data_IF_738138863359
#
_entry.id   IF_738138863359
#
_cell.length_a   1.000
_cell.length_b   1.000
_cell.length_c   1.000
_cell.angle_alpha   90.00
_cell.angle_beta   90.00
_cell.angle_gamma   90.00
#
_symmetry.space_group_name_H-M   'P 1'
#
loop_
_entity.id
_entity.type
_entity.pdbx_description
1 polymer ?
#
# COMPACT_ATOMS: atom_id res chain seq x y z
N UNK A 1 -37.37 1.40 13.71
CA UNK A 1 -37.06 2.59 12.03
C UNK A 1 -35.69 2.26 11.51
N UNK A 2 -34.52 2.03 12.09
CA UNK A 2 -33.19 1.96 12.26
C UNK A 2 -33.23 0.84 10.99
N UNK A 3 -33.62 -0.14 11.00
CA UNK A 3 -33.19 -1.40 10.77
C UNK A 3 -33.29 -1.40 8.89
N UNK A 4 -34.74 -0.98 8.66
CA UNK A 4 -34.96 -0.60 7.24
C UNK A 4 -33.95 0.79 6.83
N UNK A 5 -33.77 1.82 7.34
CA UNK A 5 -33.05 2.72 6.98
C UNK A 5 -31.12 2.08 6.70
N UNK A 6 -30.99 1.06 7.99
CA UNK A 6 -29.69 0.42 7.85
C UNK A 6 -29.62 -0.68 6.50
N UNK A 7 -30.39 -1.21 6.22
CA UNK A 7 -30.67 -2.05 4.94
C UNK A 7 -30.59 -1.28 3.32
N UNK A 8 -31.26 -0.07 3.53
CA UNK A 8 -31.16 0.61 2.34
C UNK A 8 -29.72 1.29 2.44
N UNK A 9 -29.17 1.84 3.22
CA UNK A 9 -27.70 2.25 3.48
C UNK A 9 -26.51 1.42 3.33
N UNK A 10 -27.22 -0.20 3.39
CA UNK A 10 -26.23 -1.41 2.55
C UNK A 10 -26.19 -1.57 1.38
N UNK A 11 -27.19 -1.45 0.49
CA UNK A 11 -27.26 -1.32 -0.61
C UNK A 11 -26.50 -0.23 -1.41
N UNK A 12 -26.29 1.10 -1.10
CA UNK A 12 -25.40 2.08 -1.09
C UNK A 12 -24.06 1.88 -0.85
N UNK A 13 -23.79 1.05 0.19
CA UNK A 13 -22.44 1.35 0.51
C UNK A 13 -20.88 1.09 -0.31
N UNK A 14 -21.45 0.37 -1.33
CA UNK A 14 -20.23 0.52 -2.25
C UNK A 14 -20.11 1.58 -3.14
N UNK A 15 -21.21 2.46 -3.34
CA UNK A 15 -20.63 4.07 -4.05
C UNK A 15 -20.42 4.74 -2.64
N UNK A 16 -21.27 4.60 -1.65
CA UNK A 16 -20.46 5.58 -0.34
C UNK A 16 -18.55 5.04 0.03
N UNK A 17 -18.51 4.33 -0.56
CA UNK A 17 -17.27 3.63 -0.33
C UNK A 17 -16.16 4.28 -1.57
N UNK A 18 -16.96 4.28 -2.69
CA UNK A 18 -16.64 4.56 -3.49
C UNK A 18 -16.11 6.09 -3.37
N UNK A 19 -16.84 7.06 -3.01
CA UNK A 19 -16.79 8.53 -2.71
C UNK A 19 -16.15 8.50 -1.43
N UNK A 20 -15.34 8.01 -0.65
CA UNK A 20 -14.54 7.72 0.68
C UNK A 20 -13.32 9.05 0.06
N UNK A 21 -12.48 9.97 0.81
CA UNK A 21 -13.29 10.49 1.97
C UNK A 21 -13.83 11.45 1.51
N UNK A 22 -14.92 11.91 1.05
CA UNK A 22 -15.86 12.80 1.01
C UNK A 22 -17.24 12.10 1.79
N UNK A 23 -17.62 11.19 1.75
CA UNK A 23 -18.52 9.84 2.04
C UNK A 23 -18.56 9.82 3.89
N UNK A 24 -17.43 10.48 4.29
CA UNK A 24 -17.28 10.26 5.87
C UNK A 24 -18.72 10.74 6.66
N UNK A 25 -19.06 11.46 6.46
CA UNK A 25 -20.20 12.02 7.24
C UNK A 25 -21.52 10.45 6.96
N UNK A 26 -21.98 9.90 5.89
CA UNK A 26 -22.58 8.69 5.50
C UNK A 26 -21.89 7.55 5.88
N UNK A 27 -20.68 7.54 6.18
CA UNK A 27 -20.13 6.24 6.62
C UNK A 27 -20.34 6.49 8.31
N UNK A 28 -20.62 7.99 8.96
CA UNK A 28 -20.47 7.58 10.36
C UNK A 28 -22.24 7.53 10.82
N UNK A 29 -22.74 7.68 9.83
CA UNK A 29 -24.57 7.53 10.15
C UNK A 29 -24.81 5.86 10.35
N UNK A 30 -24.17 5.66 9.50
CA UNK A 30 -23.94 3.72 9.28
C UNK A 30 -23.28 2.86 10.30
N UNK A 31 -22.16 3.22 11.18
CA UNK A 31 -21.52 3.33 12.00
C UNK A 31 -22.53 3.08 13.10
N UNK A 32 -23.08 4.06 13.48
CA UNK A 32 -24.14 4.43 14.91
C UNK A 32 -25.59 3.71 14.26
N UNK A 33 -25.65 3.07 13.15
CA UNK A 33 -26.75 2.04 13.07
C UNK A 33 -26.65 0.71 13.43
N UNK A 34 -25.14 -0.03 12.92
CA UNK A 34 -24.65 -1.10 13.07
C UNK A 34 -23.94 -1.23 14.46
N UNK A 35 -23.68 -0.42 15.57
CA UNK A 35 -23.44 -0.16 16.83
C UNK A 35 -25.42 -0.74 17.55
N UNK A 36 -26.59 -0.38 17.24
CA UNK A 36 -27.82 -0.41 17.37
C UNK A 36 -28.31 -1.96 16.60
N UNK A 37 -27.93 -2.31 16.01
CA UNK A 37 -28.30 -2.98 15.16
C UNK A 37 -27.36 -4.42 14.35
N UNK A 38 -27.77 -5.63 14.77
CA UNK A 38 -26.92 -6.79 14.34
C UNK A 38 -27.01 -7.30 12.94
N UNK A 39 -26.68 -5.70 12.13
CA UNK A 39 -26.88 -6.78 10.97
C UNK A 39 -25.79 -6.69 9.89
N UNK A 40 -24.37 -6.80 10.75
CA UNK A 40 -22.81 -6.68 10.35
C UNK A 40 -22.98 -8.26 8.86
N UNK A 41 -23.44 -9.21 9.32
CA UNK A 41 -23.32 -9.98 8.31
C UNK A 41 -24.59 -9.73 7.02
N UNK A 42 -25.52 -9.35 7.36
CA UNK A 42 -26.48 -8.46 5.91
C UNK A 42 -25.38 -7.87 5.36
N UNK A 43 -24.82 -6.89 5.94
CA UNK A 43 -23.91 -6.05 5.22
C UNK A 43 -22.94 -6.26 4.63
N UNK A 44 -21.96 -7.38 4.82
CA UNK A 44 -20.77 -8.48 4.30
C UNK A 44 -21.47 -9.35 3.34
N UNK A 45 -22.72 -9.39 3.48
CA UNK A 45 -22.97 -10.31 2.10
C UNK A 45 -23.70 -9.22 1.42
N UNK A 46 -24.48 -8.47 0.91
CA UNK A 46 -24.71 -7.11 0.19
C UNK A 46 -23.66 -6.35 -0.46
N UNK A 47 -22.09 -5.97 0.26
CA UNK A 47 -21.32 -5.45 -0.17
C UNK A 47 -20.53 -6.75 -0.64
N UNK A 48 -20.61 -7.76 -0.49
CA UNK A 48 -19.38 -8.67 -1.06
C UNK A 48 -20.53 -9.62 -2.40
N UNK A 49 -21.55 -9.26 -2.77
CA UNK A 49 -22.16 -9.28 -3.86
C UNK A 49 -22.30 -8.04 -4.59
N UNK A 50 -22.06 -6.35 -4.34
CA UNK A 50 -21.66 -5.26 -4.84
C UNK A 50 -20.16 -5.52 -5.67
N UNK A 51 -19.63 -5.85 -4.90
CA UNK A 51 -18.10 -6.09 -5.24
C UNK A 51 -17.68 -6.80 -6.39
N UNK A 52 -18.35 -8.18 -5.98
CA UNK A 52 -18.47 -9.10 -6.99
C UNK A 52 -18.73 -8.44 -8.82
N UNK A 53 -20.25 -7.81 -8.61
CA UNK A 53 -21.04 -7.36 -9.71
C UNK A 53 -20.47 -6.64 -10.58
N UNK A 54 -19.37 -5.52 -9.57
CA UNK A 54 -19.72 -4.25 -9.93
C UNK A 54 -18.33 -3.79 -9.78
N UNK A 55 -17.13 -4.59 -9.30
CA UNK A 55 -15.96 -4.51 -9.35
C UNK A 55 -15.10 -5.68 -10.11
N UNK A 56 -15.23 -6.71 -9.42
CA UNK A 56 -14.43 -8.27 -9.70
C UNK A 56 -14.68 -8.93 -10.73
N UNK A 57 -14.54 -8.09 -11.88
CA UNK A 57 -14.58 -8.43 -13.49
C UNK A 57 -13.37 -8.15 -14.45
N UNK A 58 -13.28 -8.86 -15.24
CA UNK A 58 -11.87 -8.18 -16.29
C UNK A 58 -11.85 -7.54 -16.96
N UNK A 59 -12.95 -6.71 -16.75
CA UNK A 59 -12.59 -5.11 -17.62
C UNK A 59 -12.73 -4.50 -16.65
N UNK A 60 -12.02 -4.38 -15.07
CA UNK A 60 -12.21 -3.47 -14.63
C UNK A 60 -10.15 -3.19 -14.61
N UNK A 61 -9.98 -2.32 -14.29
CA UNK A 61 -8.24 -2.23 -14.41
C UNK A 61 -7.63 -2.09 -12.79
N UNK A 62 -6.46 -2.43 -12.31
CA UNK A 62 -6.05 -3.14 -11.56
C UNK A 62 -5.76 -1.41 -10.48
N UNK A 63 -5.72 -0.87 -11.23
CA UNK A 63 -5.73 0.39 -10.35
C UNK A 63 -6.60 0.44 -9.72
N UNK A 64 -7.98 0.85 -10.41
CA UNK A 64 -9.23 0.92 -9.73
C UNK A 64 -9.73 0.27 -8.57
N UNK A 65 -9.39 -1.03 -8.80
CA UNK A 65 -10.02 -2.15 -7.85
C UNK A 65 -9.07 -2.00 -7.04
N UNK A 66 -7.59 -1.51 -6.80
CA UNK A 66 -7.00 -1.34 -5.78
C UNK A 66 -7.08 0.22 -4.71
N UNK A 67 -7.54 0.93 -5.48
CA UNK A 67 -8.00 2.23 -5.10
C UNK A 67 -9.13 2.26 -4.38
N UNK A 68 -10.23 1.45 -4.74
CA UNK A 68 -11.31 1.12 -4.54
C UNK A 68 -11.23 0.22 -2.79
N UNK A 69 -10.42 -0.91 -2.53
CA UNK A 69 -9.70 -1.67 -2.04
C UNK A 69 -9.23 -0.40 -0.80
N UNK A 70 -8.39 0.27 -1.11
CA UNK A 70 -7.74 1.11 0.03
C UNK A 70 -8.67 2.14 0.55
N UNK A 71 -9.93 2.48 -0.05
CA UNK A 71 -11.16 3.32 0.24
C UNK A 71 -11.71 2.53 1.02
N UNK A 72 -12.32 0.98 0.84
CA UNK A 72 -13.19 0.22 1.61
C UNK A 72 -12.74 0.09 2.69
N UNK A 73 -10.92 -0.32 3.19
CA UNK A 73 -10.00 -0.58 4.36
C UNK A 73 -10.51 0.67 5.24
N UNK A 74 -10.05 1.66 4.39
CA UNK A 74 -10.70 3.18 5.50
C UNK A 74 -12.07 3.32 6.05
N UNK A 75 -12.79 3.10 4.96
CA UNK A 75 -14.09 3.65 5.45
C UNK A 75 -15.14 2.13 6.15
N UNK A 76 -14.59 1.32 5.68
CA UNK A 76 -15.26 -0.49 6.91
C UNK A 76 -14.63 -0.38 8.13
N UNK A 77 -13.21 0.21 8.31
CA UNK A 77 -12.88 0.04 9.51
C UNK A 77 -13.64 1.47 10.81
N UNK A 78 -13.90 2.36 9.63
CA UNK A 78 -14.36 3.41 10.18
C UNK A 78 -15.51 3.10 10.77
N UNK A 79 -16.42 2.18 9.86
CA UNK A 79 -17.91 1.80 10.59
C UNK A 79 -17.88 0.95 11.95
N UNK A 80 -16.54 -0.75 11.14
CA UNK A 80 -16.52 -1.40 11.99
C UNK A 80 -15.36 -1.43 12.60
N UNK A 81 -15.01 -1.04 13.75
CA UNK A 81 -13.39 -0.67 14.47
C UNK A 81 -13.18 -2.74 14.68
N UNK A 82 -13.62 -3.52 15.05
CA UNK A 82 -13.40 -5.02 15.05
C UNK A 82 -13.62 -5.69 13.83
N UNK A 83 -13.37 -5.23 12.77
CA UNK A 83 -13.02 -5.47 11.24
C UNK A 83 -13.62 -6.62 11.19
N UNK A 84 -14.99 -7.23 11.54
CA UNK A 84 -15.73 -8.28 11.20
C UNK A 84 -16.11 -7.90 10.16
N UNK A 85 -16.40 -7.39 9.29
CA UNK A 85 -16.96 -6.62 8.23
C UNK A 85 -16.07 -7.09 7.19
N UNK A 86 -14.39 -6.09 7.56
CA UNK A 86 -13.62 -6.26 6.24
C UNK A 86 -13.19 -7.84 6.60
N UNK A 87 -12.41 -8.59 7.19
CA UNK A 87 -12.73 -9.69 7.12
C UNK A 87 -13.21 -10.74 6.28
N UNK A 88 -14.60 -10.28 6.30
CA UNK A 88 -15.18 -11.14 5.11
C UNK A 88 -15.36 -10.58 3.79
N UNK A 89 -15.20 -9.72 3.20
CA UNK A 89 -15.10 -8.65 1.83
C UNK A 89 -13.59 -8.87 1.78
N UNK A 90 -12.88 -8.22 2.20
CA UNK A 90 -11.11 -8.44 1.90
C UNK A 90 -10.87 -9.53 0.85
N UNK A 91 -11.18 -10.75 2.06
CA UNK A 91 -10.54 -12.09 1.20
C UNK A 91 -10.75 -12.30 -0.38
N UNK A 92 -12.14 -12.07 -0.62
CA UNK A 92 -12.25 -12.42 -2.56
C UNK A 92 -11.56 -11.03 -2.98
N UNK A 93 -11.78 -9.84 -2.70
CA UNK A 93 -10.78 -9.19 -3.10
C UNK A 93 -9.15 -8.99 -3.21
N UNK A 94 -8.96 -10.03 -1.97
CA UNK A 94 -7.34 -10.04 -2.26
C UNK A 94 -6.92 -11.38 -3.32
N UNK A 95 -7.67 -12.50 -3.14
CA UNK A 95 -7.05 -13.22 -4.29
C UNK A 95 -7.37 -12.92 -5.58
N UNK A 96 -8.55 -12.01 -6.20
CA UNK A 96 -8.49 -11.39 -7.47
C UNK A 96 -7.44 -10.55 -7.79
N UNK A 97 -6.98 -9.81 -7.12
CA UNK A 97 -5.77 -8.97 -6.79
C UNK A 97 -4.46 -9.78 -7.30
N UNK A 98 -4.52 -10.95 -6.12
CA UNK A 98 -2.97 -12.06 -6.73
C UNK A 98 -3.53 -12.43 -8.24
N UNK A 99 -3.84 -13.12 -8.85
CA UNK A 99 -4.31 -13.54 -10.23
C UNK A 99 -4.02 -12.47 -11.25
N UNK A 100 -3.79 -10.83 -10.72
CA UNK A 100 -3.36 -10.40 -11.89
C UNK A 100 -2.20 -9.95 -11.85
N UNK A 101 -1.50 -10.57 -13.20
CA UNK A 101 0.28 -10.29 -13.29
C UNK A 101 0.87 -8.76 -12.82
N UNK A 102 0.25 -8.09 -12.96
CA UNK A 102 0.58 -6.15 -12.93
C UNK A 102 0.42 -6.14 -11.68
N UNK A 103 0.00 -6.60 -10.84
CA UNK A 103 -0.25 -6.18 -9.20
C UNK A 103 1.17 -5.58 -8.65
N UNK A 104 1.61 -5.87 -8.66
CA UNK A 104 3.10 -5.71 -7.98
C UNK A 104 3.73 -3.90 -8.55
N UNK A 105 3.34 -3.84 -9.82
CA UNK A 105 3.92 -2.99 -9.90
C UNK A 105 3.04 -1.63 -9.99
N UNK A 106 1.39 -1.79 -10.14
CA UNK A 106 0.36 -1.23 -9.31
C UNK A 106 0.52 -0.61 -8.26
N UNK A 107 1.08 -1.80 -7.14
CA UNK A 107 1.14 -1.10 -6.36
C UNK A 107 2.40 -0.56 -5.59
N UNK A 108 3.24 -0.48 -6.08
CA UNK A 108 4.36 0.20 -5.62
C UNK A 108 3.81 1.55 -6.59
N UNK A 109 3.78 1.42 -7.51
CA UNK A 109 3.07 3.01 -8.46
C UNK A 109 2.61 3.75 -7.73
N UNK A 110 1.39 3.30 -6.68
CA UNK A 110 0.83 4.02 -6.28
C UNK A 110 1.41 4.06 -4.29
N UNK A 111 2.48 3.32 -4.34
CA UNK A 111 3.09 4.04 -2.89
C UNK A 111 4.19 4.94 -3.43
N UNK A 112 4.71 4.60 -4.17
CA UNK A 112 5.86 5.91 -4.89
C UNK A 112 5.23 7.12 -4.84
N UNK A 113 4.08 7.33 -5.60
CA UNK A 113 3.78 8.78 -6.53
C UNK A 113 4.31 8.53 -7.88
N UNK A 114 4.27 7.74 -8.83
CA UNK A 114 4.26 7.76 -9.99
C UNK A 114 3.60 9.60 -10.58
N UNK A 115 4.76 10.34 -10.83
CA UNK A 115 4.41 11.88 -10.97
C UNK A 115 2.88 12.11 -11.89
N UNK A 116 2.18 10.59 -12.34
CA UNK A 116 0.77 11.56 -12.87
C UNK A 116 -0.48 12.07 -11.76
N UNK A 117 -0.88 13.04 -12.86
CA UNK A 117 -1.79 14.13 -12.34
C UNK A 117 -2.98 13.32 -11.18
N UNK A 118 -3.57 11.92 -11.55
CA UNK A 118 -4.26 10.92 -11.09
C UNK A 118 -4.06 10.05 -10.11
N UNK A 119 -2.96 10.56 -9.07
CA UNK A 119 -2.98 9.90 -7.76
C UNK A 119 -3.47 10.45 -6.40
N UNK A 120 -4.22 11.32 -6.77
CA UNK A 120 -4.85 12.04 -5.47
C UNK A 120 -5.80 10.59 -4.67
N UNK A 121 -6.37 9.39 -5.62
CA UNK A 121 -6.83 8.41 -4.37
C UNK A 121 -6.39 7.63 -3.74
N UNK A 122 -4.65 7.46 -4.14
CA UNK A 122 -3.81 6.91 -3.04
C UNK A 122 -3.13 8.04 -1.59
N UNK A 123 -3.67 9.07 -1.80
CA UNK A 123 -2.88 10.07 -0.62
C UNK A 123 -3.01 9.77 0.74
N UNK A 124 -4.07 9.43 1.15
CA UNK A 124 -4.20 8.83 2.36
C UNK A 124 -3.51 7.53 2.73
N UNK A 125 -2.98 7.19 2.35
CA UNK A 125 -2.04 5.36 1.90
C UNK A 125 -0.79 6.53 2.16
N UNK A 126 -0.21 7.26 1.44
CA UNK A 126 1.31 7.82 1.25
C UNK A 126 1.12 8.87 2.44
N UNK A 127 -0.01 9.34 2.81
CA UNK A 127 -0.03 10.28 4.26
C UNK A 127 0.32 9.55 5.87
N UNK A 128 0.10 8.08 5.79
CA UNK A 128 -0.17 6.95 6.73
C UNK A 128 1.44 6.50 6.35
N UNK A 129 1.89 6.32 5.40
CA UNK A 129 3.74 5.97 4.92
C UNK A 129 4.62 6.82 5.17
N UNK A 130 4.63 7.72 5.52
CA UNK A 130 5.18 9.19 5.83
C UNK A 130 4.94 9.09 7.39
N UNK A 131 3.62 9.19 7.98
CA UNK A 131 3.27 9.22 9.39
C UNK A 131 3.97 8.22 9.92
N UNK A 132 3.76 6.76 9.79
CA UNK A 132 4.66 5.82 10.40
C UNK A 132 6.42 5.70 10.32
N UNK A 133 6.64 6.75 9.33
CA UNK A 133 7.97 7.09 9.57
C UNK A 133 8.35 7.76 10.44
N UNK A 134 7.79 8.58 11.31
CA UNK A 134 7.51 9.99 12.25
C UNK A 134 7.13 9.08 13.96
N UNK A 135 6.93 7.93 13.80
CA UNK A 135 6.52 7.38 15.57
C UNK A 135 7.70 6.36 15.46
N UNK A 136 8.80 6.17 14.83
CA UNK A 136 10.13 5.33 15.64
C UNK A 136 11.05 6.21 16.59
N UNK A 137 10.24 6.72 17.88
CA UNK A 137 11.02 7.27 18.72
C UNK A 137 10.83 6.43 20.10
N UNK A 138 9.62 5.69 20.32
CA UNK A 138 10.05 5.39 21.73
C UNK A 138 8.63 3.80 21.39
N UNK A 139 9.15 2.71 20.85
CA UNK A 139 8.77 1.44 20.94
C UNK A 139 9.75 0.36 20.77
N UNK A 140 9.47 -0.54 21.52
CA UNK A 140 10.33 -1.55 21.09
C UNK A 140 9.84 -2.23 19.72
N UNK A 141 11.15 -2.32 18.48
CA UNK A 141 11.23 -2.34 17.24
C UNK A 141 10.60 -3.46 17.03
N UNK A 142 9.21 -3.74 16.73
CA UNK A 142 8.68 -5.02 16.42
C UNK A 142 8.83 -5.28 14.95
N UNK A 143 9.49 -5.60 14.77
CA UNK A 143 9.75 -5.81 13.27
C UNK A 143 8.96 -6.72 12.16
N UNK A 144 8.17 -5.59 11.82
CA UNK A 144 7.04 -5.96 10.48
C UNK A 144 7.73 -7.14 9.50
N UNK A 145 8.52 -7.66 9.28
CA UNK A 145 9.23 -8.68 8.55
C UNK A 145 8.39 -10.01 9.18
N UNK A 146 7.81 -10.53 8.35
CA UNK A 146 7.53 -12.23 8.98
C UNK A 146 6.82 -12.56 10.14
N UNK A 147 5.28 -11.96 10.33
CA UNK A 147 4.36 -12.53 10.93
C UNK A 147 3.32 -13.25 10.20
N UNK A 148 3.75 -14.50 9.38
CA UNK A 148 3.08 -15.25 8.53
C UNK A 148 2.22 -15.49 10.08
N UNK A 149 0.86 -14.73 10.83
CA UNK A 149 0.39 -15.43 11.44
C UNK A 149 -0.58 -16.47 11.49
N UNK A 150 -0.02 -17.42 11.61
CA UNK A 150 0.17 -19.07 12.20
C UNK A 150 0.46 -19.04 13.48
N UNK A 151 -0.38 -19.65 14.27
CA UNK A 151 -0.19 -19.65 15.45
C UNK A 151 -0.15 -18.67 16.69
N UNK A 152 -0.87 -18.23 17.65
CA UNK A 152 -1.25 -17.35 19.09
C UNK A 152 0.12 -17.29 18.90
N UNK A 153 -0.04 -15.86 19.00
CA UNK A 153 1.69 -15.52 19.60
C UNK A 153 1.29 -15.16 20.92
N UNK A 154 2.31 -15.95 21.97
CA UNK A 154 2.45 -16.12 23.39
C UNK A 154 2.46 -15.09 24.12
N UNK A 155 2.24 -14.06 23.15
CA UNK A 155 2.12 -12.54 23.90
C UNK A 155 0.93 -12.32 24.34
N UNK A 156 -0.15 -12.40 23.48
CA UNK A 156 -1.56 -12.02 23.66
C UNK A 156 -2.02 -12.41 25.23
N UNK A 157 -1.61 -13.09 26.53
CA UNK A 157 -2.02 -13.09 27.76
C UNK A 157 -1.53 -12.08 28.67
N UNK A 158 -0.51 -11.02 28.21
CA UNK A 158 -0.04 -10.09 28.91
C UNK A 158 -0.93 -8.52 28.91
N UNK A 159 -1.95 -8.96 27.61
CA UNK A 159 -2.24 -7.68 26.77
C UNK A 159 -3.43 -7.05 27.47
N UNK A 160 -3.27 -5.57 28.24
CA UNK A 160 -4.28 -5.23 29.19
C UNK A 160 -5.79 -5.17 28.35
N UNK A 161 -5.89 -4.87 26.57
CA UNK A 161 -6.53 -4.38 25.83
C UNK A 161 -7.08 -5.39 24.66
N UNK A 162 -6.92 -6.58 25.60
CA UNK A 162 -7.14 -7.95 25.23
C UNK A 162 -8.68 -7.96 24.98
N UNK A 163 -9.40 -8.61 23.97
CA UNK A 163 -10.78 -8.75 23.78
C UNK A 163 -11.33 -9.99 23.09
N UNK A 164 -12.36 -10.69 23.69
CA UNK A 164 -12.70 -12.23 23.58
C UNK A 164 -13.47 -11.69 21.79
N UNK A 165 -12.74 -13.02 20.66
CA UNK A 165 -13.53 -13.24 19.69
C UNK A 165 -15.25 -12.73 19.64
N UNK A 166 -15.67 -11.80 18.82
CA UNK A 166 -16.97 -11.66 18.87
C UNK A 166 -17.50 -12.82 17.49
N UNK A 167 -19.13 -13.45 19.08
CA UNK A 167 -19.57 -14.49 18.26
C UNK A 167 -19.93 -14.47 16.36
N UNK A 168 -19.92 -13.22 16.26
CA UNK A 168 -20.75 -12.90 14.58
C UNK A 168 -19.28 -12.91 13.84
N UNK A 169 -17.90 -13.52 14.22
CA UNK A 169 -16.77 -13.36 13.70
C UNK A 169 -16.40 -14.73 12.72
N UNK A 170 -16.07 -14.86 11.46
CA UNK A 170 -16.26 -15.79 10.88
C UNK A 170 -14.77 -16.72 11.14
N UNK A 171 -14.83 -18.33 10.41
CA UNK A 171 -13.38 -18.63 10.64
C UNK A 171 -12.23 -18.43 10.21
N UNK A 172 -12.74 -16.88 9.16
CA UNK A 172 -11.06 -16.15 8.54
C UNK A 172 -11.00 -14.72 9.51
N UNK A 173 -11.71 -14.87 10.51
CA UNK A 173 -11.67 -13.84 11.28
C UNK A 173 -9.88 -14.14 11.91
N UNK A 174 -9.09 -12.78 11.75
CA UNK A 174 -7.99 -12.40 12.98
C UNK A 174 -8.20 -11.28 13.05
N UNK A 175 -8.09 -11.13 14.29
CA UNK A 175 -8.12 -9.43 15.36
C UNK A 175 -6.54 -8.76 14.64
N UNK A 176 -7.38 -7.90 13.64
CA UNK A 176 -6.19 -7.70 12.86
C UNK A 176 -6.33 -5.92 13.11
N UNK A 177 -5.49 -5.93 14.49
CA UNK A 177 -4.97 -4.73 15.36
C UNK A 177 -4.32 -3.83 14.94
N UNK A 178 -3.45 -4.20 13.81
CA UNK A 178 -2.32 -3.38 12.72
C UNK A 178 -3.56 -2.61 12.17
N UNK A 179 -3.80 -1.32 12.26
CA UNK A 179 -4.52 -0.25 11.44
C UNK A 179 -3.61 -0.03 9.80
N UNK A 180 -2.38 -0.49 9.79
CA UNK A 180 -1.62 -0.46 8.65
C UNK A 180 -2.05 -0.53 7.64
N UNK A 181 -2.63 0.17 6.56
CA UNK A 181 -3.14 -0.32 5.37
C UNK A 181 -1.96 -1.07 4.52
N UNK A 182 -0.77 -0.56 4.57
CA UNK A 182 0.21 -1.36 3.60
C UNK A 182 0.38 -2.63 4.29
N UNK A 183 0.70 -2.69 5.51
CA UNK A 183 0.58 -4.12 5.59
C UNK A 183 0.01 -4.95 5.37
N UNK A 184 -1.83 -4.61 5.20
CA UNK A 184 -2.33 -5.09 4.10
C UNK A 184 -2.73 -5.61 2.97
N UNK A 185 -2.10 -4.69 2.23
CA UNK A 185 -1.35 -4.68 0.80
C UNK A 185 -0.17 -5.49 0.70
N UNK A 186 0.88 -4.97 1.70
CA UNK A 186 1.85 -6.78 1.47
C UNK A 186 1.45 -8.21 1.67
N UNK A 187 0.22 -7.82 2.41
CA UNK A 187 -0.62 -9.24 2.62
C UNK A 187 -1.45 -10.12 1.88
N UNK A 188 -1.26 -9.12 0.57
CA UNK A 188 -1.73 -9.88 -0.62
C UNK A 188 -0.60 -11.06 -1.30
N UNK A 189 0.23 -10.21 -0.93
CA UNK A 189 1.62 -10.82 -1.96
C UNK A 189 2.17 -12.48 -0.66
N UNK A 190 1.98 -13.18 -1.45
CA UNK A 190 2.67 -14.90 -0.45
C UNK A 190 4.22 -14.84 -0.36
N UNK A 191 4.72 -14.14 -1.37
CA UNK A 191 6.34 -14.02 -0.97
C UNK A 191 6.55 -12.51 -1.22
N UNK A 192 7.41 -12.02 0.02
CA UNK A 192 7.70 -10.92 0.10
C UNK A 192 9.21 -10.79 -1.01
N UNK A 193 10.08 -11.34 -1.13
CA UNK A 193 10.72 -11.36 -2.27
C UNK A 193 10.34 -10.92 -3.69
N UNK A 194 9.31 -11.35 -4.27
CA UNK A 194 8.84 -10.45 -5.22
C UNK A 194 8.34 -9.32 -5.34
N UNK A 195 7.73 -9.36 -4.10
CA UNK A 195 7.28 -8.08 -3.84
C UNK A 195 8.99 -6.62 -3.99
N UNK A 196 10.07 -7.50 -3.20
CA UNK A 196 11.21 -6.36 -3.11
C UNK A 196 11.80 -6.67 -4.60
N UNK A 197 11.72 -7.64 -5.06
CA UNK A 197 12.38 -7.57 -6.69
C UNK A 197 11.83 -6.14 -7.56
N UNK A 198 10.08 -6.68 -7.06
CA UNK A 198 9.32 -5.62 -7.99
C UNK A 198 9.68 -4.01 -7.77
N UNK A 199 9.73 -4.11 -6.63
CA UNK A 199 9.82 -2.79 -6.16
C UNK A 199 11.45 -2.30 -6.73
N UNK A 200 12.64 -2.89 -6.67
CA UNK A 200 14.14 -2.77 -7.39
C UNK A 200 13.81 -2.51 -8.64
N UNK A 201 13.46 -3.13 -9.53
CA UNK A 201 12.73 -3.11 -11.03
C UNK A 201 12.41 -1.65 -11.13
N UNK A 202 11.26 -0.91 -10.30
CA UNK A 202 10.36 0.40 -10.30
C UNK A 202 11.32 1.10 -9.82
N UNK A 203 11.82 1.39 -8.99
CA UNK A 203 12.93 2.45 -8.86
C UNK A 203 14.00 2.34 -9.45
N UNK A 204 15.00 1.20 -10.14
CA UNK A 204 15.38 1.43 -11.58
C UNK A 204 14.79 2.10 -12.51
N UNK A 205 13.71 1.95 -12.75
CA UNK A 205 12.79 2.89 -14.06
C UNK A 205 12.67 4.10 -13.53
N UNK A 206 11.92 4.65 -12.41
CA UNK A 206 12.17 6.05 -11.50
C UNK A 206 13.33 6.92 -12.03
N UNK A 207 14.48 6.36 -11.78
CA UNK A 207 15.79 6.51 -11.92
C UNK A 207 16.72 6.87 -13.08
N UNK A 208 16.15 6.29 -14.03
CA UNK A 208 16.42 6.36 -15.68
C UNK A 208 15.38 7.18 -16.32
N UNK A 209 14.36 7.46 -15.91
CA UNK A 209 13.35 9.22 -16.14
C UNK A 209 13.67 9.92 -15.62
N UNK A 210 14.34 9.93 -14.02
CA UNK A 210 14.72 10.98 -13.90
C UNK A 210 15.99 11.90 -14.76
N UNK A 211 15.58 13.59 -15.35
CA UNK A 211 15.65 13.89 -16.25
C UNK A 211 16.78 15.11 -15.06
N UNK A 212 18.01 15.45 -15.42
CA UNK A 212 19.13 15.95 -14.42
C UNK A 212 19.79 15.93 -13.02
N UNK A 213 19.81 14.24 -12.96
CA UNK A 213 19.93 13.08 -11.93
C UNK A 213 19.38 13.98 -10.16
N UNK A 214 18.33 14.28 -10.46
CA UNK A 214 17.51 14.31 -9.45
C UNK A 214 16.92 13.09 -8.65
N UNK A 215 17.05 12.96 -7.52
CA UNK A 215 16.67 11.69 -7.09
C UNK A 215 16.01 11.86 -5.49
N UNK A 216 15.78 13.17 -5.52
CA UNK A 216 15.55 13.85 -3.81
C UNK A 216 14.10 12.30 -3.72
N UNK A 217 13.29 12.37 -4.39
CA UNK A 217 11.56 11.70 -4.19
C UNK A 217 12.24 10.71 -4.07
N UNK A 218 12.83 9.39 -4.61
CA UNK A 218 13.41 8.38 -4.92
C UNK A 218 14.29 8.46 -3.64
N UNK A 219 14.66 8.75 -3.09
CA UNK A 219 15.67 8.88 -2.05
C UNK A 219 14.56 8.86 -0.79
N UNK A 220 13.91 9.68 -0.36
CA UNK A 220 12.85 9.75 0.45
C UNK A 220 12.19 8.55 0.67
N UNK A 221 11.54 8.13 -0.63
CA UNK A 221 10.72 7.04 -0.55
C UNK A 221 11.30 5.78 -0.40
N UNK A 222 12.72 5.61 -0.71
CA UNK A 222 13.60 4.20 -0.59
C UNK A 222 13.84 4.59 1.26
N UNK A 223 13.59 5.46 1.91
CA UNK A 223 13.64 5.47 3.97
C UNK A 223 12.75 5.54 4.56
N UNK A 224 11.37 5.58 3.41
CA UNK A 224 10.58 5.73 4.23
C UNK A 224 10.02 3.69 4.07
N UNK A 225 10.47 3.48 2.72
CA UNK A 225 10.18 1.90 2.25
C UNK A 225 11.27 0.81 3.52
N UNK A 226 12.56 1.48 4.11
CA UNK A 226 13.60 0.68 4.62
C UNK A 226 12.70 0.78 6.08
N UNK A 227 12.09 1.50 6.47
CA UNK A 227 11.42 1.75 8.10
C UNK A 227 10.38 0.07 8.00
N UNK A 228 9.60 -0.26 7.15
CA UNK A 228 8.83 -1.00 6.86
C UNK A 228 9.28 -2.29 6.76
N UNK A 229 10.89 -2.22 5.31
CA UNK A 229 10.69 -3.33 4.63
C UNK A 229 12.41 -3.59 5.33
N UNK A 230 12.92 -2.85 6.26
CA UNK A 230 14.21 -3.26 6.78
C UNK A 230 15.42 -3.10 5.49
N UNK A 231 16.09 -2.51 6.10
CA UNK A 231 17.63 -1.86 5.39
C UNK A 231 18.32 -2.51 4.63
N UNK A 232 18.31 -4.29 4.70
CA UNK A 232 18.62 -5.48 3.94
C UNK A 232 18.05 -5.71 3.18
N UNK A 233 16.58 -5.27 3.05
CA UNK A 233 15.94 -5.70 1.68
C UNK A 233 15.93 -4.56 0.91
N UNK A 234 16.43 -3.35 1.04
CA UNK A 234 16.57 -2.11 0.08
C UNK A 234 17.61 -2.02 -0.17
N UNK A 235 18.95 -2.98 0.21
CA UNK A 235 20.33 -2.43 0.09
C UNK A 235 20.77 -2.55 -1.47
N UNK A 236 20.03 -3.31 -2.27
CA UNK A 236 19.90 -2.79 -3.79
C UNK A 236 19.96 -1.34 -4.59
N UNK A 237 18.49 -1.19 -4.16
CA UNK A 237 17.74 0.74 -4.19
C UNK A 237 18.69 1.62 -3.81
N UNK A 238 19.80 1.01 -2.73
CA UNK A 238 21.02 2.35 -1.85
C UNK A 238 21.59 2.19 -2.87
N UNK A 239 22.59 0.86 -3.74
CA UNK A 239 23.28 1.31 -4.28
C UNK A 239 22.90 1.67 -5.97
N UNK A 240 21.93 1.25 -6.27
CA UNK A 240 21.82 2.06 -7.57
C UNK A 240 21.32 3.67 -7.33
N UNK A 241 20.74 3.97 -6.07
CA UNK A 241 20.81 5.80 -5.95
C UNK A 241 22.45 6.30 -5.88
N UNK A 242 22.92 5.50 -5.12
CA UNK A 242 24.37 6.21 -4.62
C UNK A 242 25.34 5.98 -6.57
N UNK A 243 25.03 5.14 -7.05
CA UNK A 243 24.99 5.28 -8.57
C UNK A 243 25.16 6.45 -9.52
N UNK A 244 23.28 6.61 -9.61
CA UNK A 244 23.13 8.03 -9.96
C UNK A 244 23.72 9.46 -9.31
N UNK A 245 24.19 9.28 -8.03
CA UNK A 245 25.21 10.65 -7.28
C UNK A 245 26.40 10.17 -7.80
N UNK A 246 26.75 9.58 -7.91
CA UNK A 246 28.39 9.05 -8.46
C UNK A 246 28.26 9.77 -10.02
N UNK A 247 27.79 8.79 -10.52
CA UNK A 247 27.77 9.32 -12.42
C UNK A 247 27.36 11.14 -12.42
N UNK A 248 26.66 11.54 -11.43
CA UNK A 248 26.49 13.36 -11.59
C UNK A 248 28.00 13.90 -11.49
N UNK A 249 28.65 13.29 -10.13
CA UNK A 249 29.74 13.59 -9.91
C UNK A 249 31.12 13.57 -10.98
N UNK A 250 30.86 12.48 -11.71
CA UNK A 250 32.03 11.47 -12.89
C UNK A 250 31.33 12.65 -13.85
N UNK A 251 30.41 13.09 -14.19
CA UNK A 251 29.89 13.51 -15.41
C UNK A 251 30.24 15.11 -15.09
N UNK A 252 30.14 15.50 -13.88
CA UNK A 252 30.70 17.00 -13.98
C UNK A 252 31.94 17.11 -13.81
N UNK A 253 33.10 16.38 -13.31
CA UNK A 253 34.07 16.43 -13.55
C UNK A 253 34.72 15.98 -14.92
N UNK A 254 34.27 15.19 -16.21
CA UNK A 254 34.57 14.97 -17.49
C UNK A 254 33.90 16.59 -18.31
N UNK A 255 32.98 16.69 -17.76
CA UNK A 255 32.48 18.32 -18.29
C UNK A 255 33.97 19.15 -18.09
N UNK A 256 34.27 19.87 -16.79
CA UNK A 256 35.37 20.41 -16.43
C UNK A 256 36.23 20.17 -17.43
N UNK A 257 36.98 18.90 -17.38
CA UNK A 257 38.48 18.63 -18.42
C UNK A 257 37.90 18.67 -19.71
N UNK A 258 36.49 18.48 -20.73
CA UNK A 258 36.22 18.77 -22.06
C UNK A 258 36.06 20.44 -21.93
N UNK A 259 35.60 20.94 -21.13
CA UNK A 259 35.69 22.42 -21.31
C UNK A 259 36.76 22.93 -21.12
N UNK A 260 38.34 22.52 -20.81
CA UNK A 260 39.85 23.04 -20.47
C UNK A 260 40.19 22.77 -22.28
N UNK A 261 39.71 21.41 -23.21
CA UNK A 261 40.17 21.06 -24.03
C UNK A 261 39.38 21.43 -25.50
N UNK A 262 38.60 22.38 -25.14
CA UNK A 262 37.35 23.19 -26.21
C UNK A 262 36.80 21.94 -26.99
N UNK A 263 36.50 20.72 -26.25
CA UNK A 263 35.80 19.61 -26.99
C UNK A 263 34.09 19.90 -26.54
N UNK A 264 33.59 20.55 -27.82
CA UNK A 264 32.28 20.61 -27.83
C UNK A 264 30.99 19.01 -28.58
N UNK A 265 31.26 18.49 -27.19
CA UNK A 265 30.45 17.30 -26.42
C UNK A 265 28.87 17.46 -26.23
N UNK A 266 28.21 16.59 -27.00
CA UNK A 266 26.53 16.94 -26.37
C UNK A 266 25.89 15.64 -25.60
N UNK A 267 26.33 14.97 -24.82
CA UNK A 267 26.09 13.56 -24.24
C UNK A 267 25.85 13.78 -22.82
N UNK A 268 25.22 13.88 -22.09
CA UNK A 268 25.33 13.16 -20.66
C UNK A 268 25.18 12.36 -20.59
N UNK A 269 26.03 10.59 -20.00
CA UNK A 269 25.87 9.86 -19.48
C UNK A 269 25.72 9.34 -17.91
N UNK A 270 24.98 8.27 -18.22
CA UNK A 270 24.39 7.91 -16.80
C UNK A 270 25.11 6.68 -16.56
N UNK A 271 25.82 6.53 -15.65
CA UNK A 271 26.88 5.64 -14.96
C UNK A 271 26.36 4.45 -14.05
N UNK A 272 26.03 3.23 -14.44
CA UNK A 272 25.53 2.20 -13.37
C UNK A 272 26.30 1.19 -13.00
N UNK A 273 26.17 0.55 -12.15
CA UNK A 273 26.47 -0.76 -11.18
C UNK A 273 25.58 -2.10 -12.18
N UNK A 274 26.59 -2.91 -12.93
CA UNK A 274 26.21 -3.77 -13.73
C UNK A 274 25.60 -4.59 -12.44
N UNK A 275 26.03 -5.13 -11.65
CA UNK A 275 25.76 -6.25 -10.67
C UNK A 275 24.17 -5.82 -10.04
N UNK A 276 23.90 -4.08 -9.47
CA UNK A 276 22.83 -4.15 -8.75
C UNK A 276 21.51 -3.86 -9.46
N UNK A 277 21.70 -3.22 -10.73
CA UNK A 277 20.68 -2.80 -11.15
C UNK A 277 20.01 -4.14 -11.91
N UNK A 278 18.80 -4.22 -12.05
CA UNK A 278 18.02 -5.18 -12.73
C UNK A 278 17.94 -5.31 -14.69
N UNK A 279 17.74 -6.33 -14.65
CA UNK A 279 17.64 -6.59 -16.25
C UNK A 279 16.68 -5.84 -16.55
N UNK A 280 16.61 -4.70 -17.65
CA UNK A 280 14.99 -3.86 -17.94
C UNK A 280 14.71 -4.11 -19.49
N UNK A 281 13.61 -4.83 -19.66
CA UNK A 281 13.56 -5.57 -20.96
C UNK A 281 12.20 -4.08 -21.50
#
# INVERSE_FOLDING_TARGET
MDVELTKGRAFQLFDLIADWPDSTPAVGDLKESISQTSLRLFISQTLSASLRKRLLHPGARTRDILQLYVSLVYAVRHIDPQGIVLSRVAGPIRRYLRARPDIVHVIVSSLLGGGDEDDAGFEQLRSELDAAGAEVGTGPATGAAGRHDTSESPTDYLDPNWTPRPIDAGPSYRQSRSADVIAMLVSIFDDRATFVKALEVSTARALLKSRGYDVQTEYRNNEVLKRRFGDAALARCDVMLQDVVDSRRTDASVWSVLEQAQHDAAMKPLITSRHFWPDLE
#
